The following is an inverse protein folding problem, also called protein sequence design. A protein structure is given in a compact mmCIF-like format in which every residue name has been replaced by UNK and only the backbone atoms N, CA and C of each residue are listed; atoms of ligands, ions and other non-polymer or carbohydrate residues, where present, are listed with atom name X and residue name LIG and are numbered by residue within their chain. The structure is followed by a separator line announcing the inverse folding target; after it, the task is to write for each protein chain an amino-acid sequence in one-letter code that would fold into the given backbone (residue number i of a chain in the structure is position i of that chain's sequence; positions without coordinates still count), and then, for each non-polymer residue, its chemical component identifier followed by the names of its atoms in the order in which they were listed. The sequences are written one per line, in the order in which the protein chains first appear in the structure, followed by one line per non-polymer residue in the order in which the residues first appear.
data_IF_948082088888
#
_entry.id   IF_948082088888
#
_cell.length_a   1.000
_cell.length_b   1.000
_cell.length_c   1.000
_cell.angle_alpha   90.00
_cell.angle_beta   90.00
_cell.angle_gamma   90.00
#
_symmetry.space_group_name_H-M   'P 1'
#
loop_
_entity.id
_entity.type
_entity.pdbx_description
1 polymer ?
#
# COMPACT_ATOMS: atom_id res chain seq x y z
N UNK A 1 -16.01 8.66 -9.00
CA UNK A 1 -16.86 8.34 -7.72
C UNK A 1 -15.35 8.53 -6.91
N UNK A 2 -14.99 9.41 -6.00
CA UNK A 2 -13.76 9.52 -4.89
C UNK A 2 -13.75 8.34 -3.74
N UNK A 3 -12.44 7.84 -3.90
CA UNK A 3 -12.62 6.98 -2.87
C UNK A 3 -12.07 7.40 -1.74
N UNK A 4 -12.67 7.53 -0.41
CA UNK A 4 -12.42 7.93 0.99
C UNK A 4 -12.21 6.76 1.91
N UNK A 5 -12.05 6.24 3.07
CA UNK A 5 -11.77 5.18 3.59
C UNK A 5 -11.24 4.39 3.32
N UNK A 6 -11.37 2.59 4.17
CA UNK A 6 -9.82 1.67 4.12
C UNK A 6 -10.44 0.18 3.23
N UNK A 7 -9.73 -0.06 2.91
CA UNK A 7 -10.04 -1.28 1.73
C UNK A 7 -9.08 -2.41 2.16
N UNK A 8 -9.23 -3.31 2.14
CA UNK A 8 -8.71 -4.48 2.22
C UNK A 8 -7.50 -5.14 0.99
N UNK A 9 -6.83 -5.76 1.10
CA UNK A 9 -5.57 -5.69 0.20
C UNK A 9 -4.93 -6.59 0.33
N UNK A 10 -4.01 -7.37 -0.47
CA UNK A 10 -2.79 -8.13 -0.32
C UNK A 10 -1.20 -6.81 -1.33
N UNK A 11 -0.49 -6.94 -0.35
CA UNK A 11 0.52 -6.45 -1.18
C UNK A 11 1.32 -8.16 -2.09
N UNK A 12 1.40 -7.49 -3.33
CA UNK A 12 2.10 -8.76 -4.56
C UNK A 12 3.66 -8.38 -4.73
N UNK A 13 4.17 -6.92 -4.62
CA UNK A 13 5.40 -7.05 -4.43
C UNK A 13 5.54 -5.37 -3.50
N UNK A 14 6.70 -5.49 -3.55
CA UNK A 14 7.43 -4.35 -2.48
C UNK A 14 8.74 -4.38 -2.83
N UNK A 15 9.12 -3.07 -2.99
CA UNK A 15 10.72 -2.25 -3.44
C UNK A 15 10.71 -0.83 -2.31
N UNK A 16 11.80 -1.44 -1.33
CA UNK A 16 12.25 -0.06 -0.62
C UNK A 16 13.22 0.70 -1.84
N UNK A 17 12.52 2.09 -1.77
CA UNK A 17 13.83 2.89 -2.26
C UNK A 17 13.59 4.05 -1.97
N UNK A 18 15.16 4.99 -2.32
CA UNK A 18 15.64 5.90 -1.27
C UNK A 18 15.55 7.11 -2.58
N UNK A 19 14.82 8.03 -2.22
CA UNK A 19 14.81 9.34 -2.96
C UNK A 19 15.44 10.81 -2.39
N UNK A 20 16.71 11.21 -2.63
CA UNK A 20 17.26 12.29 -2.21
C UNK A 20 17.57 12.30 -0.59
N UNK A 21 17.73 11.27 0.08
CA UNK A 21 17.67 10.60 1.64
C UNK A 21 16.66 10.42 2.08
N UNK A 22 15.46 10.47 1.57
CA UNK A 22 14.30 9.94 2.06
C UNK A 22 13.80 8.66 1.14
N UNK A 23 12.99 7.75 2.05
CA UNK A 23 12.71 6.31 2.01
C UNK A 23 11.42 6.01 1.91
N UNK A 24 10.75 4.90 0.81
CA UNK A 24 9.76 4.96 0.10
C UNK A 24 9.42 3.32 0.33
N UNK A 25 8.21 2.90 0.32
CA UNK A 25 8.35 1.68 -0.75
C UNK A 25 7.38 2.03 -1.78
N UNK A 26 7.63 1.42 -2.97
CA UNK A 26 6.82 1.42 -4.04
C UNK A 26 6.28 -0.07 -4.03
N UNK A 27 4.79 0.07 -3.68
CA UNK A 27 4.23 -0.92 -3.58
C UNK A 27 3.15 -1.40 -4.42
N UNK A 28 3.17 -2.95 -5.23
CA UNK A 28 2.34 -3.58 -5.80
C UNK A 28 1.52 -4.25 -5.29
N UNK A 29 -0.06 -3.93 -5.38
CA UNK A 29 -1.46 -4.37 -4.10
C UNK A 29 -2.71 -4.89 -4.92
N UNK A 30 -3.24 -5.83 -4.84
CA UNK A 30 -4.80 -5.83 -5.42
C UNK A 30 -5.60 -5.83 -4.06
N UNK A 31 -6.90 -5.56 -4.16
CA UNK A 31 -7.96 -5.59 -3.26
C UNK A 31 -8.80 -6.47 -3.16
N UNK A 32 -9.07 -7.23 -2.05
CA UNK A 32 -9.38 -8.54 -2.03
C UNK A 32 -11.11 -9.04 -2.63
N UNK A 33 -11.39 -7.84 -3.08
CA UNK A 33 -12.88 -8.00 -3.85
C UNK A 33 -12.39 -7.73 -5.42
N UNK A 34 -11.05 -7.49 -5.03
CA UNK A 34 -11.04 -7.56 -6.85
C UNK A 34 -9.27 -8.03 -7.22
N UNK A 35 -9.11 -9.46 -6.85
CA UNK A 35 -7.56 -9.45 -6.90
C UNK A 35 -6.56 -9.62 -8.18
N UNK A 36 -7.38 -9.58 -9.28
CA UNK A 36 -6.92 -9.48 -10.74
C UNK A 36 -6.49 -8.34 -10.22
N UNK A 37 -6.87 -7.22 -10.25
CA UNK A 37 -6.37 -6.09 -10.55
C UNK A 37 -5.40 -5.44 -9.72
N UNK A 38 -3.98 -5.52 -10.12
CA UNK A 38 -2.95 -4.86 -9.57
C UNK A 38 -2.92 -3.27 -9.69
N UNK A 39 -2.47 -2.47 -8.50
CA UNK A 39 -2.21 -0.86 -8.11
C UNK A 39 -1.33 -0.89 -8.12
N UNK A 40 -0.68 0.45 -8.03
CA UNK A 40 0.18 1.11 -7.53
C UNK A 40 0.12 1.91 -7.07
N UNK A 41 1.30 1.91 -5.32
CA UNK A 41 1.19 3.40 -4.55
C UNK A 41 2.70 3.19 -4.09
N UNK A 42 2.86 4.78 -4.02
CA UNK A 42 4.21 5.10 -3.05
C UNK A 42 3.86 5.47 -1.91
N UNK A 43 4.04 4.55 -0.82
CA UNK A 43 4.24 4.98 0.80
C UNK A 43 5.40 5.29 1.36
N UNK A 44 5.44 6.37 2.42
CA UNK A 44 6.49 6.80 3.05
C UNK A 44 6.62 5.49 3.91
N UNK A 45 7.75 5.28 4.47
CA UNK A 45 8.03 4.38 5.73
C UNK A 45 7.34 4.32 6.33
N UNK A 46 6.93 5.61 7.29
CA UNK A 46 5.88 6.05 8.43
C UNK A 46 4.66 5.64 8.45
N UNK A 47 4.61 5.24 7.16
CA UNK A 47 3.11 5.64 6.47
C UNK A 47 2.75 3.89 6.39
N UNK A 48 3.65 3.07 6.85
CA UNK A 48 3.43 1.67 6.53
C UNK A 48 3.89 0.92 7.81
N UNK A 49 3.43 -0.16 8.27
CA UNK A 49 3.97 -1.24 9.04
C UNK A 49 5.25 -1.57 9.34
N UNK A 50 6.00 -1.78 10.35
CA UNK A 50 7.16 -2.44 10.23
C UNK A 50 7.33 -4.00 9.33
N UNK A 51 8.44 -3.99 8.50
CA UNK A 51 9.04 -5.17 8.12
C UNK A 51 8.09 -5.30 7.07
N UNK A 52 7.38 -5.19 5.89
CA UNK A 52 6.38 -5.26 4.78
C UNK A 52 7.29 -6.34 4.23
N UNK A 53 5.89 -7.09 3.89
CA UNK A 53 6.60 -8.53 3.00
C UNK A 53 5.64 -8.68 1.99
N UNK A 54 6.16 -9.04 0.89
CA UNK A 54 4.83 -10.10 -0.14
C UNK A 54 4.02 -10.97 0.34
N UNK A 55 3.01 -10.84 -0.38
CA UNK A 55 1.76 -11.89 0.15
C UNK A 55 1.44 -11.46 1.80
N UNK A 56 1.55 -10.25 2.26
CA UNK A 56 0.84 -9.70 3.46
C UNK A 56 -0.57 -9.75 2.91
N UNK A 57 -0.94 -9.47 3.91
CA UNK A 57 -2.44 -8.70 3.73
C UNK A 57 -2.82 -7.75 5.04
N UNK A 58 -2.98 -6.64 4.11
CA UNK A 58 -3.39 -5.28 4.99
C UNK A 58 -4.66 -4.68 4.44
N UNK A 59 -4.62 -3.60 5.14
CA UNK A 59 -5.57 -2.56 5.32
C UNK A 59 -5.21 -1.36 5.08
N UNK A 60 -5.58 -0.78 3.37
CA UNK A 60 -5.35 0.60 3.00
C UNK A 60 -6.12 1.36 2.92
N UNK A 61 -5.55 2.32 3.75
CA UNK A 61 -6.09 3.83 3.43
C UNK A 61 -5.93 4.87 2.52
N UNK A 62 -7.38 4.94 2.24
CA UNK A 62 -7.55 6.24 1.33
C UNK A 62 -7.71 7.52 1.71
N UNK A 63 -7.24 8.73 1.01
CA UNK A 63 -7.74 9.92 1.06
C UNK A 63 -7.82 10.42 -0.10
N UNK A 64 -8.91 10.74 -1.17
CA UNK A 64 -9.38 10.72 -2.34
C UNK A 64 -8.54 10.20 -3.18
N UNK A 65 -8.81 9.30 -2.80
CA UNK A 65 -7.99 8.10 -4.04
C UNK A 65 -6.58 7.92 -3.70
N UNK A 66 -5.77 8.32 -3.02
CA UNK A 66 -4.64 8.05 -2.23
C UNK A 66 -4.27 7.47 -1.49
N UNK A 67 -3.50 6.38 -1.36
CA UNK A 67 -3.11 5.57 -0.05
C UNK A 67 -2.14 6.28 0.57
N UNK A 68 -2.51 7.06 2.07
CA UNK A 68 -1.91 7.54 2.62
C UNK A 68 -1.79 6.44 3.96
N UNK A 69 -2.13 4.86 4.23
CA UNK A 69 -1.18 4.49 5.28
C UNK A 69 -1.93 3.04 5.00
N UNK A 70 -0.90 2.32 5.30
CA UNK A 70 -1.01 0.57 5.37
C UNK A 70 -0.84 0.06 6.10
N UNK A 71 -1.44 -0.77 6.80
CA UNK A 71 -1.78 -1.37 8.17
C UNK A 71 -1.58 -3.32 8.36
N UNK A 72 -0.98 -4.06 8.92
CA UNK A 72 -0.90 -5.40 8.45
C UNK A 72 -2.77 -5.61 9.60
N UNK A 73 -3.30 -6.20 8.63
CA UNK A 73 -4.18 -7.54 9.63
C UNK A 73 -3.94 -8.30 9.97
#
# INVERSE_FOLDING_TARGET
MIMSGTREARIHQLQLIDIHGTRFYDLNYAHDDNPTQLLKARIGIESIYEDPHPDDAVTIQYLMNVPVNVTRR
#
